data_IF_917646918648
#
_entry.id   IF_917646918648
#
_cell.length_a   1.000
_cell.length_b   1.000
_cell.length_c   1.000
_cell.angle_alpha   90.00
_cell.angle_beta   90.00
_cell.angle_gamma   90.00
#
_symmetry.space_group_name_H-M   'P 1'
#
loop_
_entity.id
_entity.type
_entity.pdbx_description
1 polymer ?
#
# COMPACT_ATOMS: atom_id res chain seq x y z
N UNK A 1 18.65 -4.13 21.63
CA UNK A 1 17.33 -3.48 22.09
C UNK A 1 15.86 -3.82 22.30
N UNK A 2 15.40 -3.93 23.45
CA UNK A 2 13.77 -4.31 23.76
C UNK A 2 12.82 -3.27 22.92
N UNK A 3 12.15 -3.71 21.81
CA UNK A 3 11.29 -3.36 21.49
C UNK A 3 10.04 -2.81 22.59
N UNK A 4 9.66 -1.41 22.41
CA UNK A 4 8.50 -1.42 23.27
C UNK A 4 7.44 -2.36 22.98
N UNK A 5 6.65 -3.26 23.08
CA UNK A 5 5.71 -3.99 22.91
C UNK A 5 4.47 -2.74 22.11
N UNK A 6 4.32 -3.35 20.81
CA UNK A 6 3.47 -2.33 20.56
C UNK A 6 2.20 -2.81 20.74
N UNK A 7 1.40 -1.35 21.41
CA UNK A 7 0.15 -1.70 22.04
C UNK A 7 -0.88 -1.62 21.11
N UNK A 8 -1.39 -3.22 20.82
CA UNK A 8 -2.28 -3.67 19.94
C UNK A 8 -3.77 -2.67 19.84
N UNK A 9 -3.86 -1.51 19.37
CA UNK A 9 -5.04 -0.99 19.14
C UNK A 9 -5.98 -1.83 18.55
N UNK A 10 -7.48 -2.29 19.18
CA UNK A 10 -8.29 -3.14 18.71
C UNK A 10 -9.33 -1.90 17.91
N UNK A 11 -9.68 -1.99 16.20
CA UNK A 11 -10.36 -1.32 15.53
C UNK A 11 -11.52 -2.88 15.26
N UNK A 12 -13.14 -2.47 16.01
CA UNK A 12 -13.51 -3.43 16.09
C UNK A 12 -14.63 -3.08 14.42
N UNK A 13 -14.89 -4.52 13.85
CA UNK A 13 -15.52 -4.23 12.49
C UNK A 13 -16.75 -3.31 12.58
N UNK A 14 -17.09 -3.38 13.76
CA UNK A 14 -18.75 -2.39 13.74
C UNK A 14 -18.13 -0.84 14.18
N UNK A 15 -17.28 -0.44 14.34
CA UNK A 15 -16.45 1.04 14.28
C UNK A 15 -16.47 1.95 12.81
N UNK A 16 -16.48 0.73 11.88
CA UNK A 16 -15.92 1.15 10.17
C UNK A 16 -17.37 1.62 10.12
N UNK A 17 -17.15 2.78 9.40
CA UNK A 17 -18.98 3.55 9.02
C UNK A 17 -18.35 3.75 7.27
N UNK A 18 -19.44 3.25 6.12
CA UNK A 18 -19.02 3.97 5.25
C UNK A 18 -19.43 5.21 4.62
N UNK A 19 -18.35 5.43 3.63
CA UNK A 19 -17.45 6.99 3.50
C UNK A 19 -16.29 7.81 4.22
N UNK A 20 -16.77 6.97 5.51
CA UNK A 20 -15.16 7.19 6.15
C UNK A 20 -14.02 7.24 5.53
N UNK A 21 -13.46 8.84 5.65
CA UNK A 21 -11.85 8.42 5.22
C UNK A 21 -10.80 8.88 5.87
N UNK A 22 -9.50 8.34 5.59
CA UNK A 22 -8.53 8.65 6.31
C UNK A 22 -7.10 9.21 5.00
N UNK A 23 -6.29 9.55 5.80
CA UNK A 23 -5.31 10.30 4.86
C UNK A 23 -4.46 10.13 6.08
N UNK A 24 -2.76 9.45 5.76
CA UNK A 24 -1.97 9.11 6.07
C UNK A 24 -1.12 9.02 5.64
N UNK A 25 0.78 8.50 6.10
CA UNK A 25 1.54 8.48 5.74
C UNK A 25 2.62 8.89 4.91
N UNK A 26 3.85 8.96 5.01
CA UNK A 26 4.88 9.81 4.08
C UNK A 26 6.14 8.90 4.22
N UNK A 27 6.11 8.84 2.83
CA UNK A 27 7.23 7.48 2.12
C UNK A 27 8.01 8.18 0.91
N UNK A 28 9.53 8.12 1.41
CA UNK A 28 10.40 8.47 0.10
C UNK A 28 10.70 7.74 -0.18
N UNK A 29 10.29 7.67 -1.70
CA UNK A 29 11.21 7.14 -2.98
C UNK A 29 12.67 7.05 -3.84
N UNK A 30 13.21 5.99 -3.53
CA UNK A 30 14.75 6.14 -3.22
C UNK A 30 15.12 5.36 -4.77
N UNK A 31 15.82 6.41 -5.50
CA UNK A 31 16.73 5.23 -6.39
C UNK A 31 17.17 3.61 -6.02
N UNK A 32 17.63 3.71 -4.94
CA UNK A 32 18.25 2.59 -4.57
C UNK A 32 17.37 1.53 -4.35
N UNK A 33 16.36 1.85 -4.09
CA UNK A 33 14.93 0.93 -3.22
C UNK A 33 13.82 0.19 -4.86
N UNK A 34 13.83 1.30 -5.32
CA UNK A 34 13.20 1.20 -6.75
C UNK A 34 14.39 -0.39 -7.04
N UNK A 35 15.60 -0.37 -7.90
CA UNK A 35 16.39 -1.15 -8.09
C UNK A 35 16.67 -2.03 -7.67
N UNK A 36 16.53 -2.29 -6.25
CA UNK A 36 16.60 -3.60 -5.53
C UNK A 36 14.87 -4.70 -5.33
N UNK A 37 14.29 -3.20 -5.45
CA UNK A 37 12.82 -4.21 -5.34
C UNK A 37 12.48 -4.69 -7.10
N UNK A 38 12.87 -3.80 -7.97
CA UNK A 38 12.74 -4.44 -9.31
C UNK A 38 13.69 -5.53 -9.62
N UNK A 39 14.97 -5.90 -9.13
CA UNK A 39 15.94 -6.70 -9.71
C UNK A 39 15.38 -8.02 -9.07
N UNK A 40 14.23 -7.70 -8.39
CA UNK A 40 14.09 -9.16 -7.70
C UNK A 40 12.48 -9.83 -8.14
N UNK A 41 11.79 -8.48 -8.13
CA UNK A 41 10.51 -8.89 -8.62
C UNK A 41 10.05 -8.06 -10.00
N UNK A 42 10.75 -7.25 -10.69
CA UNK A 42 10.12 -6.40 -12.19
C UNK A 42 11.37 -6.29 -12.48
N UNK A 43 12.63 -7.15 -13.42
CA UNK A 43 13.28 -6.61 -13.58
C UNK A 43 13.50 -6.18 -15.14
N UNK A 44 12.60 -5.53 -15.05
CA UNK A 44 12.38 -4.67 -16.43
C UNK A 44 13.32 -3.55 -16.49
N UNK A 45 13.90 -2.64 -17.95
CA UNK A 45 15.08 -1.90 -17.44
C UNK A 45 14.71 -0.10 -17.24
N UNK A 46 13.62 -0.35 -17.71
CA UNK A 46 12.92 1.20 -16.91
C UNK A 46 13.06 0.92 -15.56
N UNK A 47 13.17 -0.08 -14.58
CA UNK A 47 13.14 0.04 -13.64
C UNK A 47 14.56 -0.77 -12.73
N UNK A 48 15.72 -0.32 -13.47
CA UNK A 48 16.83 -1.26 -12.86
C UNK A 48 17.81 -0.02 -13.54
N UNK A 49 17.65 0.81 -14.46
CA UNK A 49 19.23 1.51 -15.20
C UNK A 49 18.39 2.75 -15.60
N UNK A 50 19.23 3.60 -14.79
CA UNK A 50 18.70 5.28 -14.88
C UNK A 50 18.99 5.61 -16.37
N UNK A 51 20.10 5.60 -16.97
CA UNK A 51 20.00 5.81 -18.49
C UNK A 51 19.49 5.12 -19.13
N UNK A 52 19.10 3.71 -19.28
CA UNK A 52 18.28 3.54 -20.39
C UNK A 52 16.80 3.50 -20.22
N UNK A 53 16.53 3.99 -18.63
CA UNK A 53 14.80 4.49 -18.35
C UNK A 53 14.62 5.79 -19.50
N UNK A 54 15.82 6.75 -19.58
CA UNK A 54 15.52 8.05 -20.27
C UNK A 54 15.03 7.70 -21.84
N UNK A 55 15.01 6.79 -22.27
CA UNK A 55 14.24 6.47 -23.58
C UNK A 55 13.29 5.54 -23.75
N UNK A 56 12.52 5.21 -21.92
CA UNK A 56 11.41 4.78 -21.78
C UNK A 56 10.26 5.41 -22.63
N UNK A 57 9.25 4.99 -22.50
CA UNK A 57 7.81 6.26 -21.98
C UNK A 57 7.78 6.52 -20.25
N UNK A 58 8.27 6.02 -19.80
CA UNK A 58 8.32 6.85 -18.35
C UNK A 58 9.33 8.04 -18.37
N UNK A 59 10.47 7.91 -19.34
CA UNK A 59 11.30 9.27 -19.45
C UNK A 59 12.51 9.11 -18.61
N UNK A 60 12.28 8.48 -17.73
CA UNK A 60 13.61 8.35 -16.49
C UNK A 60 13.07 6.83 -15.75
N UNK A 61 14.21 6.38 -14.55
CA UNK A 61 13.77 5.44 -13.81
C UNK A 61 12.54 5.62 -13.33
N UNK A 62 11.69 4.65 -12.91
CA UNK A 62 10.48 4.68 -12.45
C UNK A 62 10.83 3.59 -11.61
N UNK A 63 9.48 3.29 -10.47
CA UNK A 63 9.30 2.28 -9.55
C UNK A 63 8.35 0.99 -10.12
N UNK A 64 8.44 -0.05 -9.88
CA UNK A 64 7.49 -0.71 -10.31
C UNK A 64 6.10 -0.61 -10.11
N UNK A 65 5.20 -0.70 -10.46
CA UNK A 65 3.43 -0.37 -10.00
C UNK A 65 3.57 -1.30 -8.27
N UNK A 66 4.32 -3.16 -8.87
CA UNK A 66 3.39 -3.27 -7.32
C UNK A 66 4.56 -2.90 -5.93
N UNK A 67 5.84 -2.27 -6.63
CA UNK A 67 6.74 -2.21 -5.72
C UNK A 67 5.75 -0.56 -5.03
N UNK A 68 5.10 0.14 -5.80
CA UNK A 68 4.26 1.33 -5.19
C UNK A 68 2.84 0.75 -4.41
N UNK A 69 2.43 -0.39 -4.85
CA UNK A 69 1.61 -1.43 -3.96
C UNK A 69 2.64 -1.71 -2.32
N UNK A 70 3.58 -2.54 -2.34
CA UNK A 70 4.34 -2.83 -1.61
C UNK A 70 4.47 -1.51 -0.79
N UNK A 71 5.13 -0.21 -0.79
CA UNK A 71 5.41 1.21 0.09
C UNK A 71 3.71 1.79 0.45
N UNK A 72 2.85 1.49 -0.27
CA UNK A 72 1.43 1.93 0.00
C UNK A 72 1.16 1.16 1.16
N UNK A 73 1.33 -0.20 0.88
CA UNK A 73 0.93 -1.34 2.28
C UNK A 73 1.82 -1.01 3.30
N UNK A 74 3.30 -0.75 3.37
CA UNK A 74 4.36 -0.31 4.61
C UNK A 74 3.25 0.84 5.28
N UNK A 75 3.06 1.68 4.67
CA UNK A 75 2.09 2.83 5.23
C UNK A 75 1.10 2.65 5.96
N UNK A 76 0.25 1.71 5.17
CA UNK A 76 -1.01 1.29 5.96
C UNK A 76 -0.85 0.17 7.27
N UNK A 77 0.17 -0.47 7.01
CA UNK A 77 0.49 -1.21 8.07
C UNK A 77 1.10 -0.57 9.36
N UNK A 78 2.06 0.61 8.60
CA UNK A 78 2.50 1.80 9.82
C UNK A 78 1.66 2.53 10.57
N UNK A 79 0.14 3.06 10.34
CA UNK A 79 -0.69 3.96 10.53
C UNK A 79 -1.98 3.42 10.68
N UNK A 80 -1.77 2.23 10.35
CA UNK A 80 -3.24 1.40 10.85
C UNK A 80 -3.13 0.48 11.51
N UNK A 81 -3.71 0.23 12.81
CA UNK A 81 -3.43 -0.18 13.54
C UNK A 81 -4.05 -1.79 13.32
N UNK A 82 -3.41 -2.80 12.24
CA UNK A 82 -4.16 -3.64 11.53
C UNK A 82 -3.14 -5.09 12.31
N UNK A 83 -2.36 -4.77 13.46
CA UNK A 83 -1.85 -5.72 14.35
C UNK A 83 -2.59 -6.42 15.05
N UNK A 84 -2.48 -8.28 14.84
CA UNK A 84 -3.35 -8.88 15.35
C UNK A 84 -5.12 -9.32 15.13
N UNK A 85 -5.20 -8.39 14.29
CA UNK A 85 -6.79 -8.27 14.24
C UNK A 85 -7.32 -8.32 12.87
N UNK A 86 -6.47 -7.94 12.16
CA UNK A 86 -6.18 -8.17 10.52
C UNK A 86 -6.46 -9.84 10.63
N UNK A 87 -7.03 -10.45 9.58
CA UNK A 87 -7.09 -11.87 9.17
C UNK A 87 -6.96 -11.97 7.51
N UNK A 88 -6.21 -10.69 6.99
CA UNK A 88 -5.78 -10.61 5.62
C UNK A 88 -7.20 -10.58 4.73
N UNK A 89 -6.78 -10.50 3.34
CA UNK A 89 -7.77 -10.17 2.94
C UNK A 89 -8.04 -10.95 1.52
N UNK A 90 -9.27 -11.16 1.30
CA UNK A 90 -9.38 -12.10 0.48
C UNK A 90 -9.14 -11.85 -1.09
N UNK A 91 -8.50 -10.69 -1.65
CA UNK A 91 -8.03 -9.95 -2.81
C UNK A 91 -8.42 -8.59 -3.04
N UNK A 92 -8.47 -8.24 -4.11
CA UNK A 92 -8.29 -6.50 -4.66
C UNK A 92 -9.11 -7.02 -6.33
N UNK A 93 -10.46 -5.99 -6.08
CA UNK A 93 -11.27 -5.87 -6.69
C UNK A 93 -10.42 -5.11 -8.13
N UNK A 94 -9.96 -4.44 -8.26
CA UNK A 94 -9.69 -3.37 -9.01
C UNK A 94 -7.98 -2.95 -8.39
N UNK A 95 -7.31 -3.02 -9.33
CA UNK A 95 -6.02 -2.04 -9.26
C UNK A 95 -5.52 -1.01 -10.14
N UNK A 96 -5.37 -0.05 -10.45
CA UNK A 96 -4.83 0.57 -11.56
C UNK A 96 -4.01 1.24 -11.20
N UNK A 97 -2.74 1.90 -11.90
CA UNK A 97 -1.63 2.24 -11.68
C UNK A 97 -1.62 3.73 -12.29
N UNK A 98 -2.37 4.62 -11.81
CA UNK A 98 -2.41 5.96 -13.07
C UNK A 98 -1.47 7.21 -13.54
N UNK A 99 0.07 6.39 -12.59
CA UNK A 99 0.95 7.54 -12.96
C UNK A 99 2.54 6.92 -12.47
N UNK A 100 3.42 7.18 -13.24
CA UNK A 100 4.55 6.69 -13.11
C UNK A 100 5.27 7.15 -11.68
N UNK A 101 5.76 6.18 -10.71
CA UNK A 101 6.72 6.99 -9.20
C UNK A 101 8.08 6.89 -9.13
N UNK A 102 8.56 8.21 -9.56
CA UNK A 102 9.94 8.63 -9.77
C UNK A 102 10.84 8.50 -8.18
N UNK A 103 12.32 8.35 -8.13
CA UNK A 103 13.26 8.41 -7.62
C UNK A 103 13.12 10.02 -6.87
N UNK A 104 12.46 10.41 -5.54
CA UNK A 104 12.34 11.73 -5.16
C UNK A 104 11.09 12.26 -4.53
N UNK A 105 10.32 11.62 -5.07
CA UNK A 105 8.55 11.65 -5.38
C UNK A 105 8.53 10.81 -3.46
N UNK A 106 7.59 11.76 -2.72
CA UNK A 106 7.00 11.69 -1.77
C UNK A 106 5.64 11.02 -1.65
N UNK A 107 5.31 9.62 -1.12
CA UNK A 107 4.02 9.17 -1.58
C UNK A 107 2.97 9.09 -0.18
N UNK A 108 2.12 9.50 0.15
CA UNK A 108 0.96 9.50 1.30
C UNK A 108 -0.40 8.96 0.79
N UNK A 109 -0.87 8.51 1.37
CA UNK A 109 -1.96 7.75 1.19
C UNK A 109 -3.47 8.08 1.76
N UNK A 110 -4.22 8.38 0.85
CA UNK A 110 -5.97 8.19 1.06
C UNK A 110 -6.75 6.69 1.27
N UNK A 111 -7.83 6.46 2.03
CA UNK A 111 -8.66 5.37 2.60
C UNK A 111 -9.75 5.80 2.30
N UNK A 112 -10.57 5.40 1.92
CA UNK A 112 -12.02 5.32 1.96
C UNK A 112 -12.76 4.33 2.14
N UNK A 113 -13.76 3.80 3.07
CA UNK A 113 -14.39 2.73 3.40
C UNK A 113 -15.56 2.93 2.14
N UNK A 114 -15.64 2.05 1.61
CA UNK A 114 -17.13 1.65 0.15
C UNK A 114 -17.77 0.69 1.23
N UNK A 115 -17.59 -0.36 1.74
CA UNK A 115 -18.78 -1.21 1.86
C UNK A 115 -18.16 -2.03 3.12
N UNK A 116 -19.36 -2.19 4.27
CA UNK A 116 -18.89 -3.27 5.05
C UNK A 116 -19.72 -4.60 5.34
N UNK A 117 -19.36 -5.68 5.14
CA UNK A 117 -20.01 -6.50 5.17
C UNK A 117 -19.82 -7.78 6.44
N UNK A 118 -20.90 -8.08 7.41
CA UNK A 118 -20.56 -9.10 8.05
C UNK A 118 -21.02 -10.54 7.82
N UNK A 119 -19.90 -11.27 7.86
CA UNK A 119 -19.77 -12.83 7.06
C UNK A 119 -20.66 -13.42 7.67
N UNK A 120 -21.48 -14.17 6.81
CA UNK A 120 -22.84 -15.04 7.28
C UNK A 120 -22.70 -16.71 8.01
N UNK A 121 -21.11 -16.85 7.41
CA UNK A 121 -20.66 -18.29 8.36
C UNK A 121 -19.53 -17.91 9.50
N UNK A 122 -19.34 -16.73 9.71
CA UNK A 122 -18.23 -16.49 11.07
C UNK A 122 -19.20 -15.12 11.99
N UNK A 123 -20.01 -15.39 12.29
CA UNK A 123 -20.69 -13.98 13.34
C UNK A 123 -19.70 -13.18 13.48
N UNK A 124 -18.52 -13.58 14.03
CA UNK A 124 -17.85 -12.76 14.41
C UNK A 124 -16.54 -12.15 13.64
N UNK A 125 -16.59 -12.26 12.86
CA UNK A 125 -16.12 -11.79 11.40
C UNK A 125 -16.75 -10.67 10.32
N UNK A 126 -16.21 -9.55 9.67
CA UNK A 126 -16.04 -9.17 8.68
C UNK A 126 -15.41 -8.68 7.74
N UNK A 127 -15.98 -7.84 6.60
CA UNK A 127 -15.40 -7.72 5.89
C UNK A 127 -15.68 -6.10 5.36
N UNK A 128 -14.40 -5.40 5.16
CA UNK A 128 -14.61 -4.01 5.32
C UNK A 128 -13.53 -3.89 3.76
N UNK A 129 -14.47 -3.64 2.99
CA UNK A 129 -14.13 -2.85 1.33
C UNK A 129 -13.67 -1.45 1.28
N UNK A 130 -12.36 -1.03 0.89
CA UNK A 130 -11.48 -0.11 0.59
C UNK A 130 -11.39 0.46 -0.61
N UNK A 131 -11.58 1.65 -0.58
CA UNK A 131 -10.92 2.45 -1.89
C UNK A 131 -9.39 2.79 -1.21
N UNK A 132 -8.25 2.55 -2.01
CA UNK A 132 -6.88 3.35 -1.28
C UNK A 132 -6.25 4.00 -2.40
N UNK A 133 -5.56 5.21 -2.44
CA UNK A 133 -5.31 6.23 -3.30
C UNK A 133 -3.63 6.28 -2.96
N UNK A 134 -2.88 6.72 -3.75
CA UNK A 134 -1.91 6.81 -3.26
C UNK A 134 -0.91 7.66 -4.00
#
# INVERSE_FOLDING_TARGET
MSKTPVELKYIPFESFEIGQKQSFGTYEVTEDEIIEFASKYDAQFFHLDHEAAKDSLFGGLCASGWHTCAMTMSMMVENMDLHGRSLGSPGIDSLRWLRPVYPGDILSVQMEVLDTVPSKSRPNIGVVTNKVSV
#
